data_IF_452128993259
#
_entry.id   IF_452128993259
#
_cell.length_a   1.000
_cell.length_b   1.000
_cell.length_c   1.000
_cell.angle_alpha   90.00
_cell.angle_beta   90.00
_cell.angle_gamma   90.00
#
_symmetry.space_group_name_H-M   'P 1'
#
loop_
_entity.id
_entity.type
_entity.pdbx_description
1 polymer ?
#
# COMPACT_ATOMS: atom_id res chain seq x y z
N UNK A 1 8.75 21.37 8.06
CA UNK A 1 8.21 19.99 8.58
C UNK A 1 7.75 19.40 7.75
N UNK A 2 8.31 18.21 7.28
CA UNK A 2 8.13 17.23 6.04
C UNK A 2 7.73 15.86 7.27
N UNK A 3 6.71 15.27 6.97
CA UNK A 3 6.06 14.43 6.90
C UNK A 3 7.17 12.59 6.79
N UNK A 4 7.50 12.24 7.50
CA UNK A 4 7.96 11.18 7.42
C UNK A 4 7.42 9.61 7.60
N UNK A 5 6.94 9.43 8.85
CA UNK A 5 6.05 8.25 8.93
C UNK A 5 4.48 8.86 9.21
N UNK A 6 3.43 8.10 8.49
CA UNK A 6 1.97 8.24 8.79
C UNK A 6 1.88 6.64 8.89
N UNK A 7 0.91 6.71 10.33
CA UNK A 7 0.10 5.30 10.61
C UNK A 7 -1.27 5.67 10.45
N UNK A 8 -1.86 4.81 9.58
CA UNK A 8 -3.75 5.06 9.28
C UNK A 8 -4.07 3.67 9.68
N UNK A 9 -3.47 2.56 10.47
CA UNK A 9 -3.63 1.59 10.76
C UNK A 9 -5.14 1.81 10.74
N UNK A 10 -5.94 0.43 11.29
CA UNK A 10 -7.55 0.04 11.46
C UNK A 10 -8.50 1.34 11.32
N UNK A 11 -8.34 1.71 10.03
CA UNK A 11 -9.69 2.51 9.57
C UNK A 11 -10.37 2.03 8.34
N UNK A 12 -11.82 1.34 8.65
CA UNK A 12 -12.11 0.38 8.09
C UNK A 12 -13.55 1.64 7.04
N UNK A 13 -13.23 2.35 7.16
CA UNK A 13 -14.39 3.66 6.51
C UNK A 13 -13.09 4.15 5.52
N UNK A 14 -12.05 4.09 5.34
CA UNK A 14 -11.01 4.46 4.67
C UNK A 14 -11.12 4.21 2.96
N UNK A 15 -11.43 3.95 1.84
CA UNK A 15 -11.98 3.32 0.60
C UNK A 15 -11.39 4.09 0.23
N UNK A 16 -10.43 5.53 -0.16
CA UNK A 16 -9.66 5.77 -0.97
C UNK A 16 -8.44 6.81 -0.17
N UNK A 17 -7.50 6.24 -0.38
CA UNK A 17 -5.77 7.24 0.12
C UNK A 17 -5.27 7.73 -1.08
N UNK A 18 -4.54 9.19 -1.00
CA UNK A 18 -3.61 9.63 -1.56
C UNK A 18 -2.81 10.31 -0.77
N UNK A 19 -1.63 10.00 -1.16
CA UNK A 19 -0.40 10.62 -0.67
C UNK A 19 0.48 10.94 -1.08
N UNK A 20 1.19 12.57 -1.29
CA UNK A 20 1.65 13.22 -1.72
C UNK A 20 2.49 13.61 -0.93
N UNK A 21 3.96 13.40 -0.62
CA UNK A 21 5.40 13.13 0.47
C UNK A 21 6.40 13.05 -0.18
N UNK A 22 7.19 13.68 -0.38
CA UNK A 22 8.56 13.76 -0.69
C UNK A 22 9.65 13.57 0.49
N UNK A 23 8.54 13.46 1.71
CA UNK A 23 9.67 13.04 2.37
C UNK A 23 9.58 11.98 3.46
N UNK A 24 8.43 11.10 2.80
CA UNK A 24 8.05 9.78 3.69
C UNK A 24 8.88 8.62 3.17
N UNK A 25 9.18 8.07 4.44
CA UNK A 25 10.19 6.90 4.40
C UNK A 25 9.24 5.73 4.57
N UNK A 26 8.02 5.64 5.63
CA UNK A 26 6.93 4.46 6.84
C UNK A 26 5.86 5.18 6.59
N UNK A 27 4.80 4.25 5.72
CA UNK A 27 3.46 4.12 5.84
C UNK A 27 2.83 2.73 6.18
N UNK A 28 2.17 2.68 7.58
CA UNK A 28 0.86 1.77 8.17
C UNK A 28 -0.35 1.87 7.87
N UNK A 29 -0.84 0.79 6.96
CA UNK A 29 -2.38 0.73 6.30
C UNK A 29 -3.23 -0.01 6.86
N UNK A 30 -2.13 -0.90 8.20
CA UNK A 30 -2.66 -2.20 8.77
C UNK A 30 -4.46 -2.09 8.36
N UNK A 31 -5.22 -3.22 8.64
CA UNK A 31 -6.54 -3.14 8.66
C UNK A 31 -7.39 -2.23 8.41
N UNK A 32 -6.96 -1.46 7.16
CA UNK A 32 -7.22 -0.69 6.08
C UNK A 32 -8.70 -1.85 5.40
N UNK A 33 -9.60 -2.51 5.77
CA UNK A 33 -10.18 -3.20 5.03
C UNK A 33 -11.56 -3.06 3.74
N UNK A 34 -11.26 -1.86 4.41
CA UNK A 34 -12.40 -0.96 3.20
C UNK A 34 -11.35 -0.09 1.79
N UNK A 35 -9.90 -0.07 1.66
CA UNK A 35 -9.07 0.64 1.06
C UNK A 35 -8.90 -0.21 -0.09
N UNK A 36 -9.77 0.25 -1.29
CA UNK A 36 -9.49 -0.38 -2.57
C UNK A 36 -8.80 0.26 -3.58
N UNK A 37 -8.53 1.91 -2.94
CA UNK A 37 -8.02 2.72 -4.01
C UNK A 37 -6.72 3.38 -2.88
N UNK A 38 -5.70 3.06 -3.88
CA UNK A 38 -4.12 3.56 -2.93
C UNK A 38 -3.56 4.52 -3.76
N UNK A 39 -3.16 5.41 -3.91
CA UNK A 39 -2.29 6.39 -4.44
C UNK A 39 -1.32 7.18 -3.83
N UNK A 40 0.32 6.58 -3.90
CA UNK A 40 1.03 6.94 -3.42
C UNK A 40 2.41 7.81 -3.84
N UNK A 41 2.38 8.66 -4.12
CA UNK A 41 3.64 9.52 -4.50
C UNK A 41 4.49 9.93 -3.02
N UNK A 42 4.95 9.15 -3.06
CA UNK A 42 6.46 8.91 -1.87
C UNK A 42 7.57 8.60 -2.44
N UNK A 43 8.44 9.03 -3.28
CA UNK A 43 9.72 8.58 -4.21
C UNK A 43 10.94 8.23 -2.81
N UNK A 44 10.89 8.72 -1.47
CA UNK A 44 11.83 8.28 -0.59
C UNK A 44 10.93 7.17 0.33
N UNK A 45 9.75 6.73 0.31
CA UNK A 45 9.79 4.97 0.87
C UNK A 45 10.05 3.99 0.71
N UNK A 46 10.20 3.42 1.79
CA UNK A 46 11.42 2.35 1.83
C UNK A 46 10.60 1.14 2.96
N UNK A 47 9.32 1.49 3.41
CA UNK A 47 8.47 0.68 3.93
C UNK A 47 7.36 0.58 3.69
N UNK A 48 6.18 -0.21 3.72
CA UNK A 48 4.60 -0.08 3.28
C UNK A 48 4.44 -1.63 4.30
N UNK A 49 3.53 -1.15 4.72
CA UNK A 49 2.72 -2.12 5.97
C UNK A 49 1.48 -1.76 5.51
N UNK A 50 0.90 -2.81 4.41
CA UNK A 50 -1.18 -2.71 4.17
C UNK A 50 -1.04 -3.71 4.23
N UNK A 51 -1.23 -4.92 5.35
CA UNK A 51 -1.33 -5.92 6.45
C UNK A 51 -3.25 -5.78 6.09
N UNK A 52 -4.02 -6.95 6.39
CA UNK A 52 -5.24 -6.68 6.49
C UNK A 52 -6.52 -5.47 5.26
N UNK A 53 -5.48 -5.41 4.20
CA UNK A 53 -6.56 -4.50 3.38
C UNK A 53 -7.28 -5.43 2.40
N UNK A 54 -8.49 -5.74 2.91
CA UNK A 54 -9.19 -6.81 1.76
C UNK A 54 -9.48 -6.45 0.76
N UNK A 55 -9.73 -4.94 0.51
CA UNK A 55 -9.78 -4.66 -0.81
C UNK A 55 -9.37 -3.96 -1.58
N UNK A 56 -7.45 -4.12 -1.76
CA UNK A 56 -7.04 -3.43 -1.99
C UNK A 56 -6.18 -4.48 -3.09
N UNK A 57 -5.99 -3.85 -4.58
CA UNK A 57 -5.68 -4.43 -5.42
C UNK A 57 -4.69 -4.52 -6.09
N UNK A 58 -3.74 -5.88 -6.93
CA UNK A 58 -2.55 -5.36 -7.71
C UNK A 58 -2.13 -4.23 -8.42
N UNK A 59 -3.45 -4.00 -9.15
CA UNK A 59 -3.40 -1.90 -9.84
C UNK A 59 -2.75 -1.42 -8.97
N UNK A 60 -3.27 -1.26 -7.45
CA UNK A 60 -2.89 -0.55 -6.71
C UNK A 60 -1.57 -0.17 -6.39
N UNK A 61 -0.95 -1.55 -5.86
CA UNK A 61 0.43 -2.22 -5.35
C UNK A 61 1.64 -1.74 -6.75
N UNK A 62 1.02 -2.13 -7.92
CA UNK A 62 1.79 -1.77 -9.09
C UNK A 62 1.72 0.12 -8.94
N UNK A 63 1.19 0.64 -8.93
CA UNK A 63 1.09 2.27 -9.44
C UNK A 63 1.63 2.83 -8.15
N UNK A 64 1.51 1.81 -6.94
CA UNK A 64 2.55 2.14 -5.53
C UNK A 64 4.13 2.28 -5.88
N UNK A 65 4.64 0.98 -6.44
CA UNK A 65 6.06 0.65 -6.56
C UNK A 65 6.08 1.47 -7.61
N UNK A 66 5.77 1.63 -8.88
CA UNK A 66 6.36 2.66 -9.86
C UNK A 66 6.61 4.23 -9.20
N UNK A 67 5.69 4.46 -8.27
CA UNK A 67 5.53 6.19 -7.52
C UNK A 67 6.96 6.04 -6.39
N UNK A 68 6.76 5.01 -5.70
CA UNK A 68 7.80 4.79 -5.07
C UNK A 68 8.83 3.55 -4.84
N UNK A 69 9.99 4.12 -6.24
CA UNK A 69 11.69 3.19 -6.53
C UNK A 69 11.78 2.36 -5.55
N UNK A 70 12.06 3.20 -4.05
CA UNK A 70 12.36 2.96 -2.95
C UNK A 70 12.32 1.93 -2.32
N UNK A 71 11.28 1.18 -2.14
CA UNK A 71 10.66 0.64 -1.42
C UNK A 71 11.29 -1.07 -0.95
N UNK A 72 11.82 -0.97 0.09
CA UNK A 72 12.52 -2.17 0.55
C UNK A 72 11.80 -3.35 1.25
N UNK A 73 10.51 -2.62 1.98
CA UNK A 73 9.76 -3.83 2.81
C UNK A 73 8.27 -3.03 2.25
N UNK A 74 7.49 -4.49 2.14
CA UNK A 74 6.41 -4.22 1.41
C UNK A 74 5.66 -5.95 2.45
N UNK A 75 5.00 -5.27 3.44
CA UNK A 75 4.09 -6.47 3.65
C UNK A 75 2.34 -6.49 3.64
N UNK A 76 2.17 -7.72 2.88
CA UNK A 76 0.85 -7.68 2.67
C UNK A 76 0.23 -9.27 2.89
N UNK A 77 0.01 -8.92 4.24
CA UNK A 77 -0.42 -9.87 5.35
C UNK A 77 -2.22 -10.36 4.81
N UNK A 78 -2.78 -11.01 4.64
CA UNK A 78 -4.50 -11.26 4.80
C UNK A 78 -5.17 -10.30 3.98
N UNK A 79 -4.26 -10.32 2.55
CA UNK A 79 -4.72 -9.40 1.28
C UNK A 79 -5.53 -10.45 0.02
N UNK A 80 -6.37 -10.95 0.48
CA UNK A 80 -7.18 -11.66 -0.82
C UNK A 80 -7.17 -11.15 -2.07
N UNK A 81 -7.55 -9.63 -2.27
CA UNK A 81 -7.61 -9.04 -3.45
C UNK A 81 -6.04 -9.16 -4.19
N UNK A 82 -5.12 -9.32 -3.46
CA UNK A 82 -3.81 -8.78 -3.82
C UNK A 82 -3.08 -10.39 -4.11
N UNK A 83 -2.51 -10.70 -5.81
CA UNK A 83 -1.97 -12.01 -6.06
C UNK A 83 -2.95 -13.35 -6.88
N UNK A 84 -3.85 -12.13 -7.32
CA UNK A 84 -4.98 -12.84 -8.45
C UNK A 84 -4.57 -12.80 -9.78
N UNK A 85 -3.53 -12.35 -9.75
CA UNK A 85 -2.63 -12.30 -10.94
C UNK A 85 -1.31 -13.57 -11.14
N UNK A 86 -1.49 -14.13 -9.59
CA UNK A 86 0.02 -15.00 -9.74
C UNK A 86 -0.01 -16.53 -9.71
N UNK A 87 -1.44 -16.75 -9.77
CA UNK A 87 -1.67 -18.14 -10.39
C UNK A 87 -0.60 -18.15 -12.24
N UNK A 88 0.10 -18.96 -11.87
CA UNK A 88 1.34 -19.58 -13.02
C UNK A 88 -0.11 -20.42 -13.21
N UNK A 89 -0.70 -20.32 -14.27
CA UNK A 89 -1.65 -20.85 -15.69
C UNK A 89 -0.09 -22.33 -16.06
N UNK A 90 -0.12 -23.30 -14.76
CA UNK A 90 0.87 -24.09 -15.12
C UNK A 90 -0.42 -25.35 -15.95
N UNK A 91 -0.34 -25.42 -17.24
CA UNK A 91 -1.22 -26.31 -17.50
C UNK A 91 -0.02 -27.37 -18.36
#
# INVERSE_FOLDING_TARGET
VGLRSLNLGICPKLNILRIEAMLMVSLELKGCGGLSEASLNCPLLTSLDASFCSQLTDDCLSATTRACPLIESLILMSCPSIGLFLTPVHS
#
